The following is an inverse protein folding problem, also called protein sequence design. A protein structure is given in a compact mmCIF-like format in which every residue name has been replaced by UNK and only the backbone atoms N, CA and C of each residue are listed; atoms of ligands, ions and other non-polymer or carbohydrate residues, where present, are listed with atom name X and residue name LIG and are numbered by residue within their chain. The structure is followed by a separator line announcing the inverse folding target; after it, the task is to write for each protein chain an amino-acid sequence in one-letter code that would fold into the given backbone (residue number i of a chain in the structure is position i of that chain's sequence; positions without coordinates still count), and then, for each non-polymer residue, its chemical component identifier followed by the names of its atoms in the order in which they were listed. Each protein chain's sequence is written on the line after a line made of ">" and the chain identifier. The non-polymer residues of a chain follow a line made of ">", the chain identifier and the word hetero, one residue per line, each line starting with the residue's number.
data_IF_762880597343
#
_entry.id   IF_762880597343
#
_cell.length_a   1.000
_cell.length_b   1.000
_cell.length_c   1.000
_cell.angle_alpha   90.00
_cell.angle_beta   90.00
_cell.angle_gamma   90.00
#
_symmetry.space_group_name_H-M   'P 1'
#
loop_
_entity.id
_entity.type
_entity.pdbx_description
1 polymer ?
#
# COMPACT_ATOMS: atom_id res chain seq x y z
N UNK A 1 31.53 -11.93 -68.90
CA UNK A 1 31.27 -12.00 -70.16
C UNK A 1 29.90 -11.37 -70.37
N UNK A 2 29.45 -10.96 -71.16
CA UNK A 2 28.04 -10.33 -71.79
C UNK A 2 27.15 -10.02 -71.30
N UNK A 3 26.56 -8.83 -70.86
CA UNK A 3 25.71 -7.73 -71.98
C UNK A 3 24.58 -8.31 -72.70
N UNK A 4 23.11 -7.43 -72.36
CA UNK A 4 22.27 -6.58 -73.06
C UNK A 4 21.10 -6.48 -72.19
N UNK A 5 20.36 -5.70 -71.96
CA UNK A 5 20.02 -4.20 -73.14
C UNK A 5 18.11 -5.07 -73.34
N UNK A 6 17.22 -3.89 -72.78
CA UNK A 6 16.97 -2.79 -73.09
C UNK A 6 15.29 -2.96 -73.40
N UNK A 7 14.71 -2.39 -72.70
CA UNK A 7 13.68 -1.47 -73.31
C UNK A 7 12.61 -0.94 -72.54
N UNK A 8 12.31 0.25 -72.89
CA UNK A 8 11.24 1.33 -72.41
C UNK A 8 9.55 1.41 -72.87
N UNK A 9 9.12 1.20 -71.96
CA UNK A 9 7.81 1.49 -72.05
C UNK A 9 7.20 2.66 -71.16
N UNK A 10 6.86 3.53 -71.33
CA UNK A 10 6.06 5.06 -71.06
C UNK A 10 4.33 4.69 -71.04
N UNK A 11 3.98 4.85 -70.04
CA UNK A 11 2.53 4.64 -69.83
C UNK A 11 2.39 5.92 -68.77
N UNK A 12 1.48 6.82 -69.27
CA UNK A 12 1.01 7.92 -68.38
C UNK A 12 -0.02 7.50 -67.43
N UNK A 13 0.07 8.01 -66.00
CA UNK A 13 -0.88 7.98 -65.14
C UNK A 13 -0.83 9.18 -64.53
N UNK A 14 -1.92 9.44 -64.63
CA UNK A 14 -2.88 10.61 -64.17
C UNK A 14 -2.36 11.26 -62.67
N UNK A 15 -1.99 11.75 -61.90
CA UNK A 15 -2.14 12.49 -60.32
C UNK A 15 -3.60 12.69 -59.84
N UNK A 16 -4.11 12.01 -59.25
CA UNK A 16 -5.28 12.20 -58.14
C UNK A 16 -3.86 12.83 -57.22
N UNK A 17 -4.59 13.77 -56.45
CA UNK A 17 -4.13 14.80 -55.68
C UNK A 17 -5.17 14.53 -54.67
N UNK A 18 -4.79 13.37 -53.61
CA UNK A 18 -5.48 13.15 -52.58
C UNK A 18 -4.55 14.54 -51.46
N UNK A 19 -5.66 15.65 -51.24
CA UNK A 19 -4.81 16.23 -50.16
C UNK A 19 -5.14 15.78 -48.93
N UNK A 20 -4.01 15.06 -48.26
CA UNK A 20 -3.73 15.07 -46.72
C UNK A 20 -3.79 16.20 -46.47
N UNK A 21 -4.78 16.82 -45.58
CA UNK A 21 -4.97 17.55 -44.68
C UNK A 21 -3.86 17.52 -43.35
N UNK A 22 -2.38 18.28 -42.80
CA UNK A 22 -1.79 17.91 -41.65
C UNK A 22 -2.71 17.62 -40.32
N UNK A 23 -2.89 17.00 -39.70
CA UNK A 23 -3.57 16.70 -38.88
C UNK A 23 -2.22 17.51 -37.81
N UNK A 24 -2.48 18.74 -37.50
CA UNK A 24 -2.07 19.11 -36.21
C UNK A 24 -1.74 18.04 -35.44
N UNK A 25 -1.11 17.63 -34.46
CA UNK A 25 -0.95 17.07 -33.45
C UNK A 25 -1.61 18.41 -32.18
N UNK A 26 -2.82 17.44 -32.06
CA UNK A 26 -3.72 18.19 -30.72
C UNK A 26 -2.20 18.87 -29.74
N UNK A 27 -1.76 19.59 -29.66
CA UNK A 27 -1.31 20.10 -28.45
C UNK A 27 -2.45 20.20 -27.42
N UNK A 28 -1.51 19.08 -26.35
CA UNK A 28 -2.35 19.07 -25.08
C UNK A 28 -1.85 20.29 -24.54
N UNK A 29 -2.86 21.22 -24.59
CA UNK A 29 -2.34 22.49 -23.36
C UNK A 29 -1.95 21.83 -22.67
N UNK A 30 -0.89 22.51 -21.78
CA UNK A 30 -0.28 22.16 -20.09
C UNK A 30 -0.93 23.17 -19.65
N UNK A 31 -2.53 22.91 -19.34
CA UNK A 31 -2.90 23.77 -18.26
C UNK A 31 -2.28 23.45 -17.29
N UNK A 32 -1.71 23.60 -16.43
CA UNK A 32 -1.23 23.80 -15.02
C UNK A 32 -3.47 24.10 -14.41
N UNK A 33 -3.55 22.82 -14.09
CA UNK A 33 -5.06 22.86 -13.78
C UNK A 33 -4.95 22.52 -12.54
N UNK A 34 -4.84 23.53 -11.85
CA UNK A 34 -5.36 23.53 -10.11
C UNK A 34 -6.55 23.04 -9.86
N UNK A 35 -7.38 22.34 -10.69
CA UNK A 35 -8.48 22.09 -10.13
C UNK A 35 -9.25 20.47 -11.12
N UNK A 36 -9.61 19.97 -10.25
CA UNK A 36 -9.96 18.72 -10.18
C UNK A 36 -11.39 18.65 -11.27
N UNK A 37 -11.02 17.89 -12.50
CA UNK A 37 -12.24 17.60 -13.13
C UNK A 37 -13.03 16.40 -12.77
N UNK A 38 -14.36 16.42 -12.64
CA UNK A 38 -14.62 15.20 -11.76
C UNK A 38 -15.92 14.87 -12.53
N UNK A 39 -15.78 13.95 -13.51
CA UNK A 39 -16.62 12.47 -14.35
C UNK A 39 -17.39 11.39 -13.72
N UNK A 40 -18.37 11.58 -14.25
CA UNK A 40 -19.35 10.70 -13.90
C UNK A 40 -18.43 8.50 -13.93
N UNK A 41 -18.38 8.47 -13.03
CA UNK A 41 -17.71 6.42 -13.31
C UNK A 41 -18.32 5.62 -12.57
N UNK A 42 -19.85 5.10 -12.74
CA UNK A 42 -20.41 4.25 -12.45
C UNK A 42 -21.13 5.41 -10.89
N UNK A 43 -21.36 4.28 -9.90
CA UNK A 43 -22.02 5.13 -8.73
C UNK A 43 -21.42 6.49 -7.61
N UNK A 44 -20.18 6.78 -8.54
CA UNK A 44 -19.22 7.56 -7.52
C UNK A 44 -18.71 8.69 -9.27
N UNK A 45 -17.98 9.24 -8.46
CA UNK A 45 -16.88 10.57 -9.80
C UNK A 45 -15.98 10.29 -9.10
N UNK A 46 -15.21 9.87 -11.03
CA UNK A 46 -13.52 10.11 -10.62
C UNK A 46 -12.90 10.82 -11.41
N UNK A 47 -11.89 11.53 -10.86
CA UNK A 47 -11.03 12.66 -10.84
C UNK A 47 -9.56 12.30 -11.07
N UNK A 48 -8.86 13.01 -11.83
CA UNK A 48 -7.26 13.16 -11.71
C UNK A 48 -6.69 14.35 -11.19
N UNK A 49 -5.25 14.01 -10.47
CA UNK A 49 -4.55 15.61 -10.60
C UNK A 49 -3.38 14.92 -11.09
N UNK A 50 -2.43 16.10 -11.37
CA UNK A 50 -1.29 15.88 -11.79
C UNK A 50 -0.25 16.59 -10.76
N UNK A 51 0.93 15.73 -10.59
CA UNK A 51 1.87 16.34 -9.21
C UNK A 51 3.17 15.82 -9.83
N UNK A 52 4.09 16.54 -9.53
CA UNK A 52 5.77 16.95 -9.93
C UNK A 52 5.70 15.32 -9.21
N UNK A 53 6.90 14.64 -10.58
CA UNK A 53 7.53 13.20 -9.50
C UNK A 53 8.30 13.42 -8.09
N UNK A 54 8.93 14.54 -8.25
CA UNK A 54 9.43 15.16 -7.20
C UNK A 54 9.31 16.62 -6.56
N UNK A 55 9.04 16.91 -5.46
CA UNK A 55 8.22 18.35 -5.29
C UNK A 55 9.52 18.97 -5.47
N UNK A 56 9.71 20.37 -5.38
CA UNK A 56 10.33 21.35 -6.20
C UNK A 56 11.17 21.30 -7.29
N UNK A 57 11.26 20.15 -8.39
CA UNK A 57 11.98 19.68 -9.40
C UNK A 57 11.16 19.67 -10.45
N UNK A 58 10.76 21.19 -11.14
CA UNK A 58 9.76 20.73 -12.54
C UNK A 58 10.25 19.95 -13.72
N UNK A 59 10.98 19.68 -13.35
CA UNK A 59 11.91 19.00 -14.75
C UNK A 59 11.74 17.49 -14.41
N UNK A 60 11.29 17.32 -13.33
CA UNK A 60 11.46 15.67 -13.16
C UNK A 60 10.19 14.65 -13.59
N UNK A 61 9.44 15.48 -14.22
CA UNK A 61 8.01 14.82 -14.92
C UNK A 61 6.87 14.74 -13.64
N UNK A 62 5.51 14.64 -14.08
CA UNK A 62 4.64 14.67 -13.30
C UNK A 62 4.01 12.89 -13.36
N UNK A 63 3.19 12.94 -11.91
CA UNK A 63 2.58 11.85 -11.80
C UNK A 63 0.83 12.09 -12.07
N UNK A 64 0.44 11.26 -12.54
CA UNK A 64 -1.21 11.03 -12.49
C UNK A 64 -2.06 10.22 -11.41
N UNK A 65 -2.39 11.22 -10.87
CA UNK A 65 -2.95 10.91 -9.50
C UNK A 65 -4.29 10.47 -9.62
N UNK A 66 -5.14 9.02 -9.66
CA UNK A 66 -6.52 9.51 -9.85
C UNK A 66 -7.70 9.37 -8.27
N UNK A 67 -8.11 9.80 -8.13
CA UNK A 67 -9.24 10.32 -7.36
C UNK A 67 -10.39 9.97 -7.39
N UNK A 68 -10.76 9.17 -6.29
CA UNK A 68 -12.71 8.67 -6.01
C UNK A 68 -13.14 9.16 -5.82
N UNK A 69 -14.80 9.76 -6.10
CA UNK A 69 -15.53 10.74 -5.10
C UNK A 69 -16.95 10.43 -5.23
N UNK A 70 -17.02 10.23 -3.55
CA UNK A 70 -18.93 9.68 -3.47
C UNK A 70 -19.38 11.41 -2.71
N UNK A 71 -20.16 11.92 -3.45
CA UNK A 71 -20.56 13.40 -2.91
C UNK A 71 -21.12 13.01 -1.78
N UNK A 72 -21.14 13.68 -0.55
CA UNK A 72 -22.31 13.75 0.20
C UNK A 72 -23.62 14.13 0.16
N UNK A 73 -24.66 13.46 0.59
CA UNK A 73 -25.88 13.29 0.83
C UNK A 73 -26.84 14.14 1.71
N UNK A 74 -26.20 14.26 2.55
CA UNK A 74 -26.90 14.94 4.11
C UNK A 74 -25.82 16.37 4.21
N UNK A 75 -26.39 17.10 5.01
CA UNK A 75 -25.94 18.62 5.42
C UNK A 75 -25.86 19.56 4.03
N UNK A 76 -25.71 20.95 4.53
CA UNK A 76 -25.72 21.95 3.83
C UNK A 76 -24.21 22.31 3.48
N UNK A 77 -23.21 21.95 4.42
CA UNK A 77 -21.80 22.30 4.32
C UNK A 77 -21.03 20.77 4.25
N UNK A 78 -20.68 20.15 3.17
CA UNK A 78 -20.53 18.80 3.80
C UNK A 78 -18.48 18.86 4.17
N UNK A 79 -18.34 18.20 5.00
CA UNK A 79 -16.80 18.11 5.08
C UNK A 79 -16.07 17.13 3.98
N UNK A 80 -14.88 17.66 3.78
CA UNK A 80 -13.90 16.66 3.08
C UNK A 80 -13.35 16.08 3.93
N UNK A 81 -13.64 14.16 3.37
CA UNK A 81 -12.94 13.17 4.35
C UNK A 81 -12.05 12.25 3.16
N UNK A 82 -10.77 12.69 3.21
CA UNK A 82 -9.63 11.51 2.65
C UNK A 82 -9.71 10.36 3.02
N UNK A 83 -9.91 8.95 2.16
CA UNK A 83 -9.67 7.83 2.55
C UNK A 83 -8.02 7.75 2.27
N UNK A 84 -6.88 6.95 2.62
CA UNK A 84 -5.96 6.20 2.02
C UNK A 84 -5.65 4.89 2.78
N UNK A 85 -5.87 4.33 1.70
CA UNK A 85 -5.85 2.98 1.42
C UNK A 85 -4.75 2.18 2.07
N UNK A 86 -4.60 1.39 3.22
CA UNK A 86 -3.20 0.58 2.71
C UNK A 86 -2.96 -0.21 1.27
N UNK A 87 -1.47 0.17 0.82
CA UNK A 87 -1.05 -0.36 -0.13
C UNK A 87 -0.70 -2.34 -0.21
N UNK A 88 -0.65 -2.93 0.63
CA UNK A 88 -0.33 -4.59 0.96
C UNK A 88 -1.76 -5.16 1.33
N UNK A 89 -2.58 -4.50 2.34
CA UNK A 89 -3.86 -5.20 2.95
C UNK A 89 -5.10 -4.99 2.90
N UNK A 90 -4.94 -3.82 2.12
CA UNK A 90 -6.36 -2.92 2.13
C UNK A 90 -6.96 -2.89 0.97
N UNK A 91 -8.44 -2.29 0.56
CA UNK A 91 -9.15 -2.02 -0.56
C UNK A 91 -8.24 -0.89 -1.46
N UNK A 92 -8.41 -1.24 -2.65
CA UNK A 92 -7.91 -0.15 -3.68
C UNK A 92 -8.98 1.40 -3.29
N UNK A 93 -8.48 2.50 -3.98
CA UNK A 93 -8.57 3.66 -3.89
C UNK A 93 -10.47 3.73 -4.32
N UNK A 94 -10.70 2.98 -5.34
CA UNK A 94 -12.10 3.10 -6.47
C UNK A 94 -13.15 2.08 -5.33
N UNK A 95 -12.93 1.35 -4.93
CA UNK A 95 -13.40 -0.06 -4.25
C UNK A 95 -14.00 0.64 -2.88
N UNK A 96 -12.74 1.16 -1.86
CA UNK A 96 -12.90 1.57 -1.01
C UNK A 96 -14.47 3.05 -0.90
N UNK A 97 -14.28 3.66 -1.93
CA UNK A 97 -15.08 4.75 -2.36
C UNK A 97 -16.34 4.08 -2.34
N UNK A 98 -16.53 3.06 -3.50
CA UNK A 98 -17.58 2.84 -4.00
C UNK A 98 -18.68 1.98 -2.52
N UNK A 99 -17.70 1.25 -2.11
CA UNK A 99 -18.09 0.71 -0.60
C UNK A 99 -18.14 1.43 0.57
N UNK A 100 -18.21 2.34 0.78
CA UNK A 100 -17.70 3.31 1.58
C UNK A 100 -19.29 3.31 2.69
N UNK A 101 -20.20 3.31 2.13
CA UNK A 101 -21.77 3.53 3.05
C UNK A 101 -22.13 1.80 3.25
N UNK A 102 -21.35 0.84 2.96
CA UNK A 102 -21.43 -0.64 3.34
C UNK A 102 -20.30 -0.58 4.62
N UNK A 103 -19.51 -0.02 4.40
CA UNK A 103 -18.24 -0.31 5.02
C UNK A 103 -18.65 0.84 6.71
N UNK A 104 -19.43 2.09 6.52
CA UNK A 104 -18.95 2.92 7.51
C UNK A 104 -20.31 3.38 8.01
N UNK A 105 -21.55 2.84 7.04
CA UNK A 105 -22.75 2.72 7.89
C UNK A 105 -23.00 4.71 6.79
N UNK A 106 -24.36 4.86 7.78
CA UNK A 106 -24.94 5.99 6.65
C UNK A 106 -24.12 7.44 7.40
N UNK A 107 -23.46 7.66 8.52
CA UNK A 107 -22.47 8.40 9.07
C UNK A 107 -21.75 9.29 8.10
N UNK A 108 -21.20 8.20 7.24
CA UNK A 108 -20.10 8.30 6.41
C UNK A 108 -21.11 9.61 4.92
N UNK A 109 -22.19 9.59 4.90
CA UNK A 109 -23.20 10.32 3.74
C UNK A 109 -23.07 11.58 3.82
N UNK A 110 -22.61 12.45 5.28
CA UNK A 110 -22.36 14.30 5.79
C UNK A 110 -20.89 13.92 5.11
N UNK A 111 -20.12 13.41 4.44
CA UNK A 111 -18.82 14.01 4.14
C UNK A 111 -18.85 13.63 2.48
N UNK A 112 -18.30 14.81 2.03
CA UNK A 112 -17.46 14.46 0.86
C UNK A 112 -16.49 13.31 0.70
N UNK A 113 -16.61 12.43 0.54
CA UNK A 113 -15.80 10.99 0.49
C UNK A 113 -15.17 11.22 -0.83
N UNK A 114 -13.27 11.18 -0.44
CA UNK A 114 -12.50 11.31 -1.51
C UNK A 114 -11.45 10.08 -1.03
N UNK A 115 -11.12 8.66 -1.96
CA UNK A 115 -10.45 8.25 -2.02
C UNK A 115 -8.81 8.62 -3.15
N UNK A 116 -7.75 8.15 -2.42
CA UNK A 116 -6.36 8.84 -3.58
C UNK A 116 -5.73 7.52 -3.73
N UNK A 117 -5.74 7.09 -5.15
CA UNK A 117 -4.72 5.83 -5.88
C UNK A 117 -3.33 6.28 -4.83
N UNK A 118 -2.97 5.62 -4.53
CA UNK A 118 -1.51 5.90 -3.96
C UNK A 118 -0.26 5.77 -4.87
N UNK A 119 0.69 6.29 -5.38
CA UNK A 119 1.73 6.36 -6.17
C UNK A 119 2.14 4.54 -6.96
N UNK A 120 2.17 4.36 -7.87
CA UNK A 120 2.71 2.86 -7.95
C UNK A 120 1.22 1.72 -8.13
N UNK A 121 -0.04 2.37 -7.56
CA UNK A 121 -1.08 2.02 -8.12
C UNK A 121 -1.36 1.77 -9.17
N UNK A 122 -2.07 0.72 -10.07
CA UNK A 122 -2.54 0.28 -11.46
C UNK A 122 -3.21 1.91 -11.96
N UNK A 123 -3.46 2.14 -11.60
CA UNK A 123 -4.24 3.38 -11.60
C UNK A 123 -3.70 5.18 -11.41
N UNK A 124 -2.65 5.19 -11.23
CA UNK A 124 -1.37 6.13 -11.14
C UNK A 124 0.08 5.96 -11.77
N UNK A 125 -0.65 7.02 -13.25
CA UNK A 125 0.58 6.75 -14.12
C UNK A 125 1.92 7.67 -13.98
N UNK A 126 2.69 6.45 -13.53
CA UNK A 126 4.19 6.96 -13.62
C UNK A 126 5.13 7.39 -14.44
N UNK A 127 5.89 8.13 -14.58
CA UNK A 127 6.56 8.26 -16.12
C UNK A 127 7.54 7.12 -15.51
N UNK A 128 8.51 6.91 -16.82
CA UNK A 128 9.07 5.84 -16.80
C UNK A 128 10.68 6.05 -16.14
N UNK A 129 11.09 5.36 -15.43
CA UNK A 129 12.29 5.56 -14.39
C UNK A 129 11.91 6.40 -13.25
N UNK A 130 10.90 6.65 -13.29
CA UNK A 130 10.53 7.20 -11.60
C UNK A 130 9.66 5.84 -10.40
N UNK A 131 9.82 5.47 -11.16
CA UNK A 131 9.60 3.84 -10.22
C UNK A 131 9.92 3.63 -8.94
N UNK A 132 10.85 4.43 -8.22
CA UNK A 132 11.30 4.50 -7.21
C UNK A 132 10.78 5.82 -6.10
N UNK A 133 10.09 6.63 -7.02
CA UNK A 133 8.99 8.16 -6.53
C UNK A 133 8.13 7.90 -6.00
N UNK A 134 7.59 6.62 -4.85
CA UNK A 134 6.32 6.34 -4.81
C UNK A 134 7.10 5.98 -3.19
N UNK A 135 7.66 6.84 -2.01
CA UNK A 135 7.55 6.70 -0.84
C UNK A 135 6.78 7.35 -0.03
N UNK A 136 6.70 7.03 1.10
CA UNK A 136 5.68 7.86 1.55
C UNK A 136 6.01 9.43 1.62
N UNK A 137 6.95 10.01 1.88
CA UNK A 137 7.12 11.47 1.67
C UNK A 137 6.86 12.13 0.49
N UNK A 138 7.00 11.52 -0.77
CA UNK A 138 5.92 11.23 -2.32
C UNK A 138 4.71 11.69 -2.40
N UNK A 139 3.87 10.67 -1.69
CA UNK A 139 2.61 10.77 -1.24
C UNK A 139 2.35 11.93 -0.23
N UNK A 140 2.74 12.44 0.58
CA UNK A 140 2.98 13.16 1.22
C UNK A 140 2.53 14.51 0.60
N UNK A 141 3.08 14.99 -0.40
CA UNK A 141 3.39 15.86 -1.41
C UNK A 141 1.86 15.96 -1.86
N UNK A 142 1.29 14.34 -2.79
CA UNK A 142 0.21 14.33 -3.47
C UNK A 142 -0.89 14.39 -2.30
N UNK A 143 -0.99 14.32 -1.21
CA UNK A 143 -2.00 15.06 -0.54
C UNK A 143 -1.48 16.40 -0.30
N UNK A 144 -0.66 16.83 -0.39
CA UNK A 144 -0.97 18.55 -0.09
C UNK A 144 -1.23 18.81 -1.51
N UNK A 145 -0.69 18.21 -2.78
CA UNK A 145 -1.29 18.84 -4.19
C UNK A 145 -3.29 18.38 -3.69
N UNK A 146 -3.58 17.66 -3.25
CA UNK A 146 -4.93 17.14 -3.76
C UNK A 146 -5.63 18.32 -2.76
N UNK A 147 -5.25 18.40 -1.51
CA UNK A 147 -5.69 19.26 -0.92
C UNK A 147 -5.92 20.77 -1.17
N UNK A 148 -4.83 21.33 -1.90
CA UNK A 148 -4.66 22.47 -2.76
C UNK A 148 -5.85 22.25 -3.61
N UNK A 149 -5.84 21.62 -4.69
CA UNK A 149 -6.86 21.33 -6.20
C UNK A 149 -8.48 21.65 -5.34
N UNK A 150 -8.82 20.92 -4.41
CA UNK A 150 -9.78 20.71 -3.80
C UNK A 150 -10.40 22.11 -2.92
N UNK A 151 -9.45 23.30 -3.20
CA UNK A 151 -10.22 24.41 -2.67
C UNK A 151 -10.31 24.82 -1.50
N UNK A 152 -10.42 23.32 -0.08
CA UNK A 152 -11.06 23.57 1.09
C UNK A 152 -9.98 24.12 1.86
N UNK A 153 -10.01 24.74 2.89
CA UNK A 153 -9.69 24.74 4.20
C UNK A 153 -9.32 23.67 4.72
N UNK A 154 -9.55 22.92 5.15
CA UNK A 154 -8.85 21.72 5.77
C UNK A 154 -9.68 20.22 5.70
N UNK A 155 -8.96 19.49 5.53
CA UNK A 155 -9.53 18.00 5.01
C UNK A 155 -9.38 17.38 6.50
N UNK A 156 -10.56 16.38 6.71
CA UNK A 156 -10.51 14.76 7.32
C UNK A 156 -10.10 14.00 7.14
N UNK A 157 -8.96 12.91 7.56
CA UNK A 157 -8.18 12.06 6.62
C UNK A 157 -8.80 10.60 7.73
N UNK A 158 -9.28 9.62 6.99
CA UNK A 158 -9.05 8.10 7.49
C UNK A 158 -8.20 7.51 7.06
N UNK A 159 -6.90 6.74 7.06
CA UNK A 159 -6.08 6.05 6.75
C UNK A 159 -5.74 4.76 7.36
N UNK A 160 -5.39 3.74 6.68
CA UNK A 160 -4.89 2.35 7.47
C UNK A 160 -3.48 1.93 6.60
N UNK A 161 -2.72 1.56 7.83
CA UNK A 161 -1.45 0.61 7.39
C UNK A 161 -0.35 1.88 7.14
N UNK A 162 -0.27 1.59 5.88
CA UNK A 162 0.71 2.74 4.71
C UNK A 162 -0.44 3.69 4.93
N UNK A 163 -1.22 4.18 4.43
CA UNK A 163 -2.23 5.21 4.41
C UNK A 163 -1.86 6.02 5.31
N UNK A 164 -2.12 5.48 6.93
CA UNK A 164 -2.21 6.19 8.02
C UNK A 164 -0.98 6.62 7.95
N UNK A 165 0.24 5.85 8.12
CA UNK A 165 1.52 6.25 8.27
C UNK A 165 1.84 7.73 6.89
N UNK A 166 1.36 7.74 6.16
CA UNK A 166 1.58 8.95 5.18
C UNK A 166 0.83 9.97 6.15
N UNK A 167 -0.54 9.32 6.07
CA UNK A 167 -1.56 10.44 7.00
C UNK A 167 -0.52 11.35 8.13
N UNK A 168 -0.07 10.21 8.87
CA UNK A 168 0.88 10.63 10.06
C UNK A 168 1.77 11.26 9.78
N UNK A 169 2.44 11.22 8.69
CA UNK A 169 3.73 12.48 8.11
C UNK A 169 3.46 13.55 7.99
N UNK A 170 2.05 13.81 7.21
CA UNK A 170 1.78 15.04 6.63
C UNK A 170 1.48 15.72 8.12
N UNK A 171 0.36 14.87 8.82
CA UNK A 171 0.23 15.95 10.28
C UNK A 171 1.81 16.33 10.85
N UNK A 172 2.54 15.64 11.09
CA UNK A 172 3.69 15.96 11.78
C UNK A 172 4.57 16.98 10.58
N UNK A 173 4.18 17.47 9.59
CA UNK A 173 5.23 18.29 8.56
C UNK A 173 3.90 19.47 8.66
N UNK A 174 2.56 19.30 8.26
CA UNK A 174 1.84 19.98 8.07
C UNK A 174 0.11 20.08 8.62
N UNK A 175 0.04 19.97 10.20
CA UNK A 175 -0.82 20.04 10.99
C UNK A 175 -2.10 21.17 10.18
N UNK A 176 -1.64 22.23 9.68
CA UNK A 176 -3.07 22.96 9.32
C UNK A 176 -3.66 22.94 8.49
N UNK A 177 -3.92 21.90 7.71
CA UNK A 177 -4.46 21.55 6.62
C UNK A 177 -5.55 20.27 6.87
N UNK A 178 -5.14 20.11 8.07
CA UNK A 178 -6.14 18.81 8.84
C UNK A 178 -6.93 19.39 9.84
N UNK A 179 -8.15 18.96 9.85
CA UNK A 179 -8.78 18.94 10.57
C UNK A 179 -9.04 17.99 11.84
N UNK A 180 -9.64 16.57 11.19
CA UNK A 180 -9.46 15.54 11.99
C UNK A 180 -9.02 14.18 11.28
N UNK A 181 -7.99 13.47 11.99
CA UNK A 181 -7.56 12.40 11.28
C UNK A 181 -8.13 10.71 12.66
N UNK A 182 -8.39 9.99 11.24
CA UNK A 182 -8.05 8.18 12.27
C UNK A 182 -6.89 7.93 11.29
N UNK A 183 -6.39 7.04 12.15
CA UNK A 183 -5.33 6.24 11.96
C UNK A 183 -5.22 4.93 12.10
N UNK A 184 -4.99 4.02 11.22
CA UNK A 184 -5.33 2.70 11.67
C UNK A 184 -4.14 2.19 11.75
N UNK A 185 -3.09 1.56 12.58
CA UNK A 185 -1.92 0.79 12.46
C UNK A 185 -1.15 1.41 11.78
N UNK A 186 -0.81 2.86 12.06
CA UNK A 186 0.10 3.30 11.62
C UNK A 186 1.53 3.16 12.15
N UNK A 187 2.71 3.21 11.25
CA UNK A 187 3.89 3.05 12.07
C UNK A 187 4.78 4.37 12.31
N UNK A 188 5.36 4.64 13.16
CA UNK A 188 6.02 6.20 13.27
C UNK A 188 6.95 6.68 12.19
N UNK A 189 6.53 7.47 11.60
CA UNK A 189 7.87 7.75 10.14
C UNK A 189 8.81 8.77 10.62
N UNK A 190 9.02 8.88 12.21
CA UNK A 190 10.27 9.60 12.58
C UNK A 190 11.32 8.89 13.35
N UNK A 191 10.89 7.49 13.36
CA UNK A 191 11.92 6.69 13.67
C UNK A 191 12.66 5.81 12.44
N UNK A 192 14.31 5.42 12.73
CA UNK A 192 14.65 5.03 11.58
C UNK A 192 14.27 4.21 11.07
N UNK A 193 14.97 3.50 9.69
CA UNK A 193 13.98 2.54 8.88
C UNK A 193 14.68 1.19 9.05
N UNK A 194 15.71 1.20 9.97
CA UNK A 194 16.49 0.00 10.61
C UNK A 194 15.53 -0.66 11.90
N UNK A 195 14.73 0.35 12.23
CA UNK A 195 14.16 0.26 13.91
C UNK A 195 12.60 -0.66 13.34
N UNK A 196 12.23 0.29 12.13
CA UNK A 196 10.89 0.12 11.50
C UNK A 196 11.03 -1.31 11.60
N UNK A 197 12.30 -1.48 10.52
CA UNK A 197 11.87 -2.88 9.95
C UNK A 197 12.19 -4.15 10.99
N UNK A 198 13.06 -3.76 11.95
CA UNK A 198 13.12 -4.66 13.28
C UNK A 198 11.55 -4.68 14.11
N UNK A 199 11.27 -3.83 14.29
CA UNK A 199 9.63 -3.45 14.60
C UNK A 199 8.52 -5.00 13.60
N UNK A 200 8.85 -4.21 12.49
CA UNK A 200 7.67 -5.35 11.55
C UNK A 200 7.97 -6.55 11.78
N UNK A 201 9.35 -6.71 11.72
CA UNK A 201 9.81 -8.48 11.60
C UNK A 201 9.25 -9.45 13.38
N UNK A 202 9.33 -8.64 14.10
CA UNK A 202 9.21 -8.98 15.34
C UNK A 202 8.00 -9.06 15.46
N UNK A 203 7.12 -8.07 15.19
CA UNK A 203 5.30 -8.09 15.10
C UNK A 203 5.13 -9.39 14.10
N UNK A 204 5.86 -9.78 13.14
CA UNK A 204 5.22 -10.43 11.66
C UNK A 204 5.35 -11.87 12.33
N UNK A 205 7.12 -12.04 13.36
CA UNK A 205 7.26 -13.67 14.18
C UNK A 205 6.17 -13.90 14.95
N UNK A 206 5.86 -12.79 15.69
CA UNK A 206 4.94 -13.28 16.75
C UNK A 206 3.56 -13.22 16.16
N UNK A 207 3.06 -12.86 15.40
CA UNK A 207 1.98 -13.02 14.83
C UNK A 207 1.90 -14.49 14.49
N UNK A 208 2.63 -15.16 13.40
CA UNK A 208 3.16 -15.93 13.06
C UNK A 208 2.83 -17.31 14.32
N UNK A 209 3.34 -17.17 15.25
CA UNK A 209 4.17 -18.31 16.26
C UNK A 209 2.74 -18.16 17.11
N UNK A 210 1.77 -16.95 17.20
CA UNK A 210 0.39 -17.29 17.86
C UNK A 210 -0.38 -18.17 16.90
N UNK A 211 -0.84 -17.84 15.65
CA UNK A 211 -1.47 -18.53 15.08
C UNK A 211 -0.81 -19.74 15.04
N UNK A 212 0.01 -20.48 15.08
CA UNK A 212 1.00 -21.72 15.04
C UNK A 212 0.22 -22.39 16.47
N UNK A 213 0.29 -21.60 17.65
CA UNK A 213 0.07 -21.70 18.76
C UNK A 213 -1.37 -22.33 18.62
N UNK A 214 -2.28 -21.19 18.15
CA UNK A 214 -3.76 -21.70 18.29
C UNK A 214 -4.11 -22.94 17.62
N UNK A 215 -3.29 -23.20 16.29
CA UNK A 215 -3.66 -24.24 15.89
C UNK A 215 -3.17 -25.61 16.82
N UNK A 216 -2.00 -25.22 17.39
CA UNK A 216 -1.93 -26.49 18.12
C UNK A 216 -2.52 -26.47 19.21
N UNK A 217 -3.51 -26.11 19.78
CA UNK A 217 -4.35 -26.27 20.80
C UNK A 217 -6.10 -26.42 20.24
N UNK A 218 -6.25 -26.04 19.25
CA UNK A 218 -7.72 -26.33 18.91
C UNK A 218 -7.49 -27.99 17.73
N UNK A 219 -8.55 -28.81 18.07
CA UNK A 219 -8.66 -29.61 17.08
C UNK A 219 -9.64 -29.46 15.54
N UNK A 220 -9.93 -28.55 15.49
CA UNK A 220 -11.02 -27.78 14.37
C UNK A 220 -9.81 -26.90 13.49
N UNK A 221 -8.27 -27.15 13.76
CA UNK A 221 -7.40 -26.49 13.24
C UNK A 221 -6.98 -27.74 12.08
N UNK A 222 -6.43 -27.59 10.79
CA UNK A 222 -6.42 -28.42 9.59
C UNK A 222 -5.52 -28.62 9.26
N UNK A 223 -4.12 -28.52 10.44
CA UNK A 223 -2.99 -29.01 10.83
C UNK A 223 -3.66 -30.05 11.78
N UNK A 224 -4.83 -30.48 12.47
CA UNK A 224 -5.28 -31.38 13.69
C UNK A 224 -4.13 -31.71 14.68
N UNK A 225 -3.58 -29.95 15.24
CA UNK A 225 -3.14 -30.03 16.51
C UNK A 225 -1.63 -30.26 16.15
N UNK A 226 -1.03 -31.11 15.24
CA UNK A 226 0.33 -31.40 14.63
C UNK A 226 1.23 -30.31 13.69
N UNK A 227 0.92 -29.26 14.07
CA UNK A 227 1.80 -27.94 13.54
C UNK A 227 3.03 -28.03 13.17
N UNK A 228 3.60 -28.28 14.00
CA UNK A 228 5.48 -28.69 14.03
C UNK A 228 5.44 -30.03 13.26
N UNK A 229 4.59 -31.07 13.10
CA UNK A 229 4.79 -32.41 12.25
C UNK A 229 4.94 -32.34 10.96
N UNK A 230 3.52 -31.27 11.02
CA UNK A 230 3.00 -30.50 9.33
C UNK A 230 4.25 -29.58 8.79
N UNK A 231 4.73 -28.66 9.47
CA UNK A 231 6.20 -28.35 8.95
C UNK A 231 7.15 -28.56 8.62
N UNK A 232 7.70 -29.87 9.57
CA UNK A 232 8.83 -30.64 8.96
C UNK A 232 8.55 -31.38 8.12
N UNK A 233 7.57 -32.00 7.69
CA UNK A 233 7.11 -32.47 6.60
C UNK A 233 7.06 -31.86 5.12
N UNK A 234 6.72 -30.47 5.16
CA UNK A 234 6.82 -29.72 4.16
C UNK A 234 8.03 -29.56 3.99
N UNK A 235 8.75 -28.95 5.12
CA UNK A 235 10.18 -28.50 5.11
C UNK A 235 10.79 -30.10 4.17
N UNK A 236 11.08 -31.05 4.84
CA UNK A 236 11.83 -32.20 4.25
C UNK A 236 11.20 -32.56 2.85
N UNK A 237 9.71 -32.28 2.22
CA UNK A 237 8.96 -32.04 1.10
C UNK A 237 10.01 -31.04 -0.14
N UNK A 238 9.51 -30.06 0.54
CA UNK A 238 10.65 -29.01 -0.59
C UNK A 238 11.85 -29.84 -0.73
N UNK A 239 12.63 -29.49 0.28
CA UNK A 239 13.95 -30.08 0.19
C UNK A 239 13.95 -31.54 -0.82
N UNK A 240 13.29 -31.88 -0.97
CA UNK A 240 13.22 -33.72 -1.44
C UNK A 240 12.48 -33.53 -2.99
N UNK A 241 12.05 -32.40 -3.34
CA UNK A 241 11.49 -31.75 -4.69
C UNK A 241 10.57 -32.52 -4.56
N UNK A 242 9.85 -32.63 -3.74
CA UNK A 242 8.00 -33.76 -3.52
C UNK A 242 6.99 -32.87 -3.72
N UNK A 243 6.91 -31.46 -4.13
CA UNK A 243 6.01 -30.36 -3.83
C UNK A 243 6.35 -29.30 -5.06
N UNK A 244 5.35 -28.79 -5.55
CA UNK A 244 5.96 -27.70 -6.79
C UNK A 244 7.06 -26.75 -6.66
N UNK A 245 8.19 -26.79 -7.70
CA UNK A 245 9.20 -26.35 -7.29
C UNK A 245 9.16 -24.30 -7.15
N UNK A 246 7.71 -24.05 -6.94
CA UNK A 246 7.14 -22.84 -6.76
C UNK A 246 7.36 -22.74 -5.46
N UNK A 247 7.27 -23.68 -4.60
CA UNK A 247 6.65 -23.50 -3.13
C UNK A 247 8.30 -23.73 -2.67
N UNK A 248 8.46 -22.55 -2.27
CA UNK A 248 9.70 -22.58 -1.69
C UNK A 248 9.85 -21.93 -0.57
N UNK A 249 10.67 -22.02 0.97
CA UNK A 249 10.55 -21.60 2.04
C UNK A 249 9.95 -19.79 2.26
N UNK A 250 10.83 -18.95 1.52
CA UNK A 250 10.57 -17.56 1.14
C UNK A 250 9.03 -17.58 0.81
N UNK A 251 9.33 -17.96 -0.25
CA UNK A 251 7.65 -17.77 -0.55
C UNK A 251 6.39 -18.94 0.49
N UNK A 252 6.25 -19.62 1.06
CA UNK A 252 5.53 -20.23 2.06
C UNK A 252 5.66 -18.78 3.29
N UNK A 253 6.65 -18.30 3.75
CA UNK A 253 6.91 -17.63 4.66
C UNK A 253 6.00 -16.23 4.80
N UNK A 254 5.92 -15.47 3.18
CA UNK A 254 5.12 -14.81 2.64
C UNK A 254 3.63 -14.91 2.49
N UNK A 255 3.51 -16.18 2.21
CA UNK A 255 2.10 -16.63 2.02
C UNK A 255 1.78 -16.70 3.88
N UNK A 256 2.21 -16.93 4.69
CA UNK A 256 2.03 -17.23 6.21
C UNK A 256 1.90 -15.37 6.15
N UNK A 257 2.78 -14.36 6.41
CA UNK A 257 2.36 -13.33 6.86
C UNK A 257 1.20 -12.52 6.07
N UNK A 258 0.94 -12.89 4.77
CA UNK A 258 0.15 -12.60 3.83
C UNK A 258 -1.65 -13.28 4.61
N UNK A 259 -1.42 -14.19 4.69
CA UNK A 259 -2.88 -14.77 5.14
C UNK A 259 -3.35 -14.47 6.87
N UNK A 260 -1.89 -14.78 7.49
CA UNK A 260 -2.06 -14.58 8.63
C UNK A 260 -2.53 -12.84 9.17
N UNK A 261 -2.27 -11.32 8.51
CA UNK A 261 -2.34 -10.77 9.00
C UNK A 261 -3.98 -10.19 8.42
N UNK A 262 -4.61 -10.88 7.23
CA UNK A 262 -5.62 -10.86 6.96
C UNK A 262 -6.98 -11.80 7.80
N UNK A 263 -6.05 -12.27 9.00
CA UNK A 263 -6.93 -13.21 9.77
C UNK A 263 -7.55 -14.37 8.74
N UNK A 264 -6.84 -14.76 7.88
CA UNK A 264 -7.34 -16.13 6.86
C UNK A 264 -6.29 -17.15 7.41
N UNK A 265 -5.45 -17.46 8.88
CA UNK A 265 -4.43 -18.68 9.50
C UNK A 265 -4.86 -20.11 8.91
N UNK A 266 -6.38 -19.93 8.81
CA UNK A 266 -6.88 -21.59 8.78
C UNK A 266 -6.63 -22.31 7.13
N UNK A 267 -6.44 -20.88 6.15
CA UNK A 267 -6.30 -21.31 4.92
C UNK A 267 -5.02 -21.59 4.42
N UNK A 268 -3.91 -21.01 5.32
CA UNK A 268 -2.19 -21.26 5.29
C UNK A 268 -2.41 -22.87 5.69
N UNK A 269 -2.78 -22.85 6.79
CA UNK A 269 -2.77 -24.28 7.45
C UNK A 269 -3.59 -25.35 6.76
N UNK A 270 -4.60 -25.37 6.31
CA UNK A 270 -5.31 -26.51 5.31
C UNK A 270 -4.36 -26.14 3.42
N UNK A 271 -3.68 -25.58 2.99
CA UNK A 271 -2.82 -25.50 2.22
C UNK A 271 -1.59 -26.16 2.28
N UNK A 272 -0.79 -26.11 3.38
CA UNK A 272 0.12 -26.48 3.89
C UNK A 272 0.13 -28.24 4.11
N UNK A 273 -1.21 -28.28 4.80
CA UNK A 273 -1.70 -29.97 4.60
C UNK A 273 -1.84 -30.61 3.51
N UNK A 274 -2.65 -29.95 2.82
CA UNK A 274 -2.85 -30.53 1.30
C UNK A 274 -1.35 -30.61 0.23
N UNK A 275 -0.36 -29.75 0.63
CA UNK A 275 0.65 -29.97 -0.31
C UNK A 275 1.32 -31.19 0.38
N UNK A 276 1.42 -31.19 1.91
CA UNK A 276 2.13 -32.34 1.99
C UNK A 276 1.41 -33.55 1.88
N UNK A 277 -0.25 -33.49 1.58
CA UNK A 277 -0.53 -34.61 0.98
C UNK A 277 -0.24 -34.87 -0.91
N UNK A 278 0.37 -34.19 -1.65
CA UNK A 278 0.98 -33.60 -2.84
C UNK A 278 -0.35 -33.26 -4.00
N UNK A 279 -1.19 -32.25 -2.97
CA UNK A 279 -1.86 -31.22 -3.88
C UNK A 279 -1.03 -29.87 -3.16
N UNK A 280 -0.26 -29.46 -4.27
CA UNK A 280 0.47 -28.49 -3.98
C UNK A 280 -0.87 -27.06 -4.64
N UNK A 281 -1.78 -27.41 -5.36
CA UNK A 281 -2.51 -26.20 -6.03
C UNK A 281 -3.26 -24.92 -4.62
N UNK A 282 -3.51 -25.38 -3.58
CA UNK A 282 -4.09 -24.28 -2.72
C UNK A 282 -2.94 -23.26 -2.08
N UNK A 283 -1.55 -24.32 -1.73
CA UNK A 283 -0.88 -23.38 -1.16
C UNK A 283 0.27 -22.29 -2.62
N UNK A 284 -0.22 -22.93 -3.53
CA UNK A 284 0.09 -22.30 -5.22
C UNK A 284 -0.63 -20.74 -4.97
N UNK A 285 -1.64 -20.95 -5.09
CA UNK A 285 -2.53 -19.72 -4.56
C UNK A 285 -2.67 -18.76 -4.00
N UNK A 286 -1.87 -19.55 -2.36
CA UNK A 286 -1.51 -18.23 -1.64
C UNK A 286 0.04 -18.12 -1.33
N UNK A 287 0.63 -18.58 -2.17
CA UNK A 287 2.00 -17.92 -2.26
C UNK A 287 2.04 -16.42 -3.43
N UNK A 288 1.05 -16.87 -4.81
CA UNK A 288 0.55 -15.60 -5.55
C UNK A 288 2.26 -15.43 -6.61
N UNK A 289 2.20 -14.79 -7.41
CA UNK A 289 3.83 -14.32 -8.18
C UNK A 289 4.92 -13.79 -7.57
N UNK A 290 5.70 -14.38 -7.62
CA UNK A 290 7.16 -13.78 -6.90
C UNK A 290 7.33 -12.16 -6.93
N UNK A 291 7.57 -11.76 -5.58
CA UNK A 291 7.71 -10.22 -5.53
C UNK A 291 8.70 -9.85 -6.50
N UNK A 292 8.67 -9.43 -7.99
CA UNK A 292 9.29 -8.90 -8.92
C UNK A 292 10.12 -7.12 -8.12
N UNK A 293 11.35 -6.82 -8.41
CA UNK A 293 11.70 -5.50 -8.50
C UNK A 293 10.86 -4.30 -8.41
N UNK A 294 9.60 -4.27 -9.68
CA UNK A 294 8.50 -3.36 -8.85
C UNK A 294 7.24 -3.70 -7.79
N UNK A 295 7.01 -4.67 -8.06
CA UNK A 295 6.24 -5.24 -7.21
C UNK A 295 7.05 -4.97 -5.22
N UNK A 296 8.28 -4.62 -5.37
CA UNK A 296 9.26 -4.10 -4.34
C UNK A 296 9.30 -2.56 -3.93
N UNK A 297 9.23 -1.95 -5.01
CA UNK A 297 9.36 -0.98 -5.03
C UNK A 297 8.41 0.15 -3.69
N UNK A 298 7.46 -0.10 -3.45
CA UNK A 298 6.62 0.26 -2.35
C UNK A 298 7.18 0.36 -1.54
N UNK A 299 7.98 -0.55 -0.54
CA UNK A 299 8.40 -1.14 0.51
C UNK A 299 9.94 -0.20 0.46
N UNK A 300 10.74 -0.63 -0.92
CA UNK A 300 11.75 0.30 -1.08
C UNK A 300 12.32 1.11 -1.14
N UNK A 301 11.24 2.22 -1.59
CA UNK A 301 10.71 3.78 -1.81
C UNK A 301 11.48 4.00 -0.41
N UNK A 302 10.79 3.89 1.05
CA UNK A 302 11.11 4.71 1.81
C UNK A 302 12.86 4.32 2.58
N UNK A 303 13.49 3.39 2.06
CA UNK A 303 14.46 2.66 2.97
C UNK A 303 15.91 3.17 2.16
N UNK A 304 16.59 4.08 2.71
CA UNK A 304 18.33 4.11 2.22
C UNK A 304 18.69 3.15 1.36
N UNK A 305 19.81 2.67 0.21
CA UNK A 305 20.32 1.29 0.34
C UNK A 305 21.46 0.83 1.24
N UNK A 306 21.79 2.08 2.00
CA UNK A 306 22.40 1.36 3.08
C UNK A 306 21.68 0.79 4.40
N UNK A 307 20.88 1.30 5.02
CA UNK A 307 19.99 0.65 5.46
C UNK A 307 19.28 -0.73 5.17
N UNK A 308 18.93 -1.06 3.92
CA UNK A 308 18.41 -2.38 3.17
C UNK A 308 19.25 -2.93 3.62
N UNK A 309 20.50 -2.97 3.07
CA UNK A 309 21.81 -3.63 3.10
C UNK A 309 22.37 -4.11 4.60
N UNK A 310 22.27 -3.27 5.39
CA UNK A 310 21.81 -3.12 7.32
C UNK A 310 21.07 -4.03 7.53
N UNK A 311 19.67 -3.88 7.05
CA UNK A 311 18.77 -5.09 8.11
C UNK A 311 18.91 -6.32 6.72
N UNK A 312 19.49 -6.53 5.83
CA UNK A 312 19.05 -7.67 4.70
C UNK A 312 20.25 -8.87 5.70
N UNK A 313 21.49 -7.96 5.89
CA UNK A 313 22.52 -8.84 6.60
C UNK A 313 21.83 -9.16 8.10
N UNK A 314 21.44 -8.30 8.73
CA UNK A 314 20.92 -8.65 9.98
C UNK A 314 20.17 -9.33 9.91
N UNK A 315 19.11 -9.37 9.19
CA UNK A 315 18.12 -10.35 9.45
C UNK A 315 18.45 -12.19 8.39
N UNK A 316 19.86 -11.91 7.89
CA UNK A 316 20.44 -13.34 7.08
C UNK A 316 21.17 -14.25 8.07
N UNK A 317 21.23 -13.12 9.38
CA UNK A 317 22.29 -14.30 10.44
C UNK A 317 20.94 -14.73 11.38
N UNK A 318 19.55 -14.43 11.33
CA UNK A 318 18.68 -15.52 12.23
C UNK A 318 18.51 -16.72 11.71
N UNK A 319 18.45 -17.51 12.66
CA UNK A 319 18.09 -18.87 12.69
C UNK A 319 16.92 -19.09 11.75
N UNK A 320 17.01 -20.18 10.84
CA UNK A 320 15.86 -20.29 10.29
C UNK A 320 14.53 -20.74 10.54
N UNK A 321 14.61 -21.42 12.06
CA UNK A 321 13.27 -21.78 12.78
C UNK A 321 12.39 -20.15 12.86
N UNK A 322 12.69 -19.21 12.64
CA UNK A 322 11.79 -18.34 12.69
C UNK A 322 11.65 -17.80 11.04
N UNK A 323 10.33 -18.37 10.90
CA UNK A 323 9.36 -18.72 9.85
C UNK A 323 9.77 -17.76 8.39
N UNK A 324 8.89 -16.47 8.76
CA UNK A 324 8.74 -15.12 8.33
C UNK A 324 10.10 -14.38 8.16
N UNK A 325 10.77 -14.10 8.85
CA UNK A 325 12.53 -13.62 8.71
C UNK A 325 13.24 -13.44 7.46
N UNK A 326 13.09 -14.62 7.06
CA UNK A 326 13.30 -14.96 5.88
C UNK A 326 13.06 -14.29 4.36
N UNK A 327 11.98 -14.22 4.49
CA UNK A 327 11.07 -13.52 3.52
C UNK A 327 11.49 -12.22 3.44
N UNK A 328 11.73 -11.54 4.96
CA UNK A 328 12.31 -9.77 4.84
C UNK A 328 13.30 -9.78 4.69
N UNK A 329 14.47 -10.14 4.92
CA UNK A 329 15.81 -10.51 4.13
C UNK A 329 15.87 -10.77 3.34
N UNK A 330 15.39 -11.15 2.13
CA UNK A 330 15.61 -11.48 1.06
C UNK A 330 14.38 -10.25 0.34
N UNK A 331 13.32 -9.44 0.95
CA UNK A 331 13.00 -8.37 0.48
C UNK A 331 14.15 -7.08 0.62
N UNK A 332 14.38 -6.75 1.84
CA UNK A 332 15.42 -5.84 1.94
C UNK A 332 16.71 -6.01 0.91
N UNK A 333 17.01 -7.46 0.46
CA UNK A 333 18.46 -8.08 -0.22
C UNK A 333 17.38 -7.23 -1.68
N UNK A 334 16.82 -7.52 -2.32
CA UNK A 334 16.23 -6.60 -3.19
C UNK A 334 16.12 -5.54 -3.58
N UNK A 335 15.52 -4.44 -2.11
CA UNK A 335 15.62 -3.24 -1.93
C UNK A 335 16.68 -2.53 -2.00
N UNK A 336 18.02 -3.14 -0.93
CA UNK A 336 19.57 -3.01 -1.94
C UNK A 336 20.23 -2.87 -3.37
N UNK A 337 19.47 -3.40 -4.06
CA UNK A 337 19.77 -3.34 -5.90
C UNK A 337 19.22 -2.70 -6.53
N UNK A 338 18.03 -1.72 -5.94
CA UNK A 338 17.15 -0.48 -6.34
C UNK A 338 17.91 1.07 -5.71
N UNK A 339 17.52 1.66 -6.97
CA UNK A 339 17.73 3.30 -6.88
C UNK A 339 17.04 3.77 -5.41
N UNK A 340 18.36 4.39 -4.67
CA UNK A 340 17.37 5.14 -3.67
C UNK A 340 16.53 6.04 -3.82
N UNK A 341 15.17 6.40 -2.91
CA UNK A 341 14.41 7.33 -2.87
C UNK A 341 14.73 8.45 -2.47
N UNK A 342 14.81 10.16 -3.37
CA UNK A 342 15.32 10.92 -2.78
C UNK A 342 15.28 11.26 -1.09
N UNK A 343 13.64 11.15 -1.09
CA UNK A 343 13.17 11.49 0.66
C UNK A 343 13.16 9.84 0.93
N UNK A 344 14.20 9.13 1.87
CA UNK A 344 14.18 8.25 2.31
C UNK A 344 13.15 8.46 3.36
N UNK A 345 12.02 7.86 4.45
CA UNK A 345 11.29 7.76 5.59
C UNK A 345 12.46 7.46 6.82
N UNK A 346 11.82 8.12 7.87
CA UNK A 346 12.83 8.16 9.16
C UNK A 346 13.20 9.65 8.93
N UNK A 347 12.98 10.95 8.25
CA UNK A 347 13.78 11.81 8.46
C UNK A 347 12.92 12.57 8.74
N UNK A 348 11.55 12.34 9.08
CA UNK A 348 10.62 13.21 9.49
C UNK A 348 10.80 13.79 10.91
N UNK A 349 10.75 15.21 10.71
CA UNK A 349 10.92 15.59 12.10
C UNK A 349 9.62 16.17 12.52
N UNK A 350 8.63 16.05 13.46
CA UNK A 350 7.51 16.44 14.19
C UNK A 350 7.11 17.79 14.19
N UNK A 351 6.58 18.34 13.67
CA UNK A 351 6.90 19.97 13.96
C UNK A 351 6.35 20.44 15.52
N UNK A 352 6.88 21.16 16.28
CA UNK A 352 6.94 21.78 17.23
C UNK A 352 5.28 21.36 17.80
N UNK A 353 4.44 19.96 18.51
CA UNK A 353 3.58 19.74 18.91
C UNK A 353 2.41 20.12 17.80
N UNK A 354 1.99 19.14 17.14
CA UNK A 354 1.12 19.45 16.03
C UNK A 354 0.03 19.73 16.50
N UNK A 355 -0.11 21.20 16.71
CA UNK A 355 -1.27 21.64 17.79
C UNK A 355 -2.23 22.07 16.49
N UNK A 356 -3.64 21.46 16.28
CA UNK A 356 -4.40 22.28 15.17
C UNK A 356 -4.98 20.83 14.65
N UNK A 357 -4.94 19.92 14.32
CA UNK A 357 -5.84 18.28 14.10
C UNK A 357 -6.17 17.28 15.27
N UNK A 358 -6.91 17.20 15.55
CA UNK A 358 -7.40 16.20 16.14
C UNK A 358 -7.30 15.10 15.76
N UNK A 359 -6.58 13.51 16.63
CA UNK A 359 -6.24 13.11 15.99
C UNK A 359 -6.33 11.28 16.99
N UNK A 360 -7.10 10.47 16.22
CA UNK A 360 -7.17 9.09 17.22
C UNK A 360 -6.95 8.28 16.41
N UNK A 361 -6.01 7.23 16.64
CA UNK A 361 -5.25 6.04 16.52
C UNK A 361 -5.92 4.69 16.94
N UNK A 362 -5.87 4.04 16.13
CA UNK A 362 -6.47 2.53 16.34
C UNK A 362 -5.51 2.23 16.55
N UNK A 363 -5.04 0.72 17.39
CA UNK A 363 -4.16 0.01 17.89
C UNK A 363 -5.17 -1.13 17.96
N UNK A 364 -4.19 -2.50 17.06
CA UNK A 364 -5.00 -3.77 17.24
C UNK A 364 -3.99 -4.49 18.19
N UNK A 365 -4.46 -4.89 19.33
CA UNK A 365 -3.66 -5.63 20.08
C UNK A 365 -3.10 -6.75 19.84
N UNK A 366 -3.55 -7.75 18.58
CA UNK A 366 -2.62 -8.44 17.88
C UNK A 366 -2.17 -8.05 16.29
N UNK A 367 -2.08 -6.86 16.31
CA UNK A 367 -1.54 -6.45 14.94
C UNK A 367 -0.12 -7.40 14.33
N UNK A 368 -0.03 -7.84 13.67
CA UNK A 368 1.26 -8.39 12.74
C UNK A 368 1.56 -7.61 12.01
N UNK A 369 1.79 -6.47 11.72
CA UNK A 369 2.68 -5.86 10.93
C UNK A 369 3.26 -4.75 11.66
N UNK A 370 2.28 -4.12 12.00
CA UNK A 370 2.24 -2.49 12.76
C UNK A 370 2.84 -3.40 14.36
N UNK A 371 3.67 -3.39 15.03
CA UNK A 371 4.13 -3.84 16.34
C UNK A 371 3.20 -2.68 17.35
N UNK A 372 2.10 -3.05 18.24
CA UNK A 372 1.14 -2.34 19.04
C UNK A 372 1.97 -1.41 19.86
N UNK A 373 2.95 -1.56 20.41
CA UNK A 373 3.62 -0.72 21.30
C UNK A 373 4.17 1.01 20.25
N UNK A 374 4.68 0.25 19.32
CA UNK A 374 5.21 1.40 18.35
C UNK A 374 4.16 2.84 18.27
N UNK A 375 2.81 2.24 17.65
CA UNK A 375 2.06 3.49 17.53
C UNK A 375 1.04 3.94 19.14
N UNK A 376 1.26 3.10 19.50
CA UNK A 376 0.92 3.86 21.12
C UNK A 376 1.90 4.57 21.65
N UNK A 377 3.27 4.80 21.44
CA UNK A 377 4.45 5.07 21.94
C UNK A 377 4.18 6.69 21.24
N UNK A 378 4.20 6.37 19.67
CA UNK A 378 3.88 7.68 19.05
C UNK A 378 3.20 8.45 19.49
N UNK A 379 1.69 7.94 19.38
CA UNK A 379 0.56 8.62 20.26
C UNK A 379 0.59 9.15 21.40
N UNK A 380 1.37 8.65 22.17
CA UNK A 380 1.71 9.27 23.41
C UNK A 380 2.74 10.20 22.95
N UNK A 381 3.52 10.57 22.41
CA UNK A 381 4.51 11.34 22.57
C UNK A 381 3.61 12.58 21.58
N UNK A 382 3.11 12.19 20.93
CA UNK A 382 2.48 13.20 19.89
C UNK A 382 1.16 14.06 20.58
N UNK A 383 0.83 13.44 22.27
CA UNK A 383 -0.38 13.85 22.60
C UNK A 383 -1.71 13.57 22.13
N UNK A 384 -1.77 12.58 20.99
CA UNK A 384 -3.18 12.27 20.08
C UNK A 384 -3.55 10.97 21.28
N UNK A 385 -5.23 11.04 20.69
CA UNK A 385 -5.71 9.89 21.21
C UNK A 385 -5.58 8.43 20.58
N UNK A 386 -5.66 7.31 21.14
CA UNK A 386 -5.68 6.36 21.03
C UNK A 386 -6.55 5.24 21.77
N UNK A 387 -6.95 4.41 20.74
CA UNK A 387 -7.62 3.03 21.39
C UNK A 387 -7.17 1.60 21.04
N UNK A 388 -7.28 1.03 21.82
CA UNK A 388 -6.74 -0.21 21.81
C UNK A 388 -7.46 -1.52 21.84
N UNK A 389 -7.77 -1.93 20.26
CA UNK A 389 -9.03 -3.22 19.95
C UNK A 389 -8.33 -4.52 20.08
N UNK A 390 -9.07 -5.07 20.78
CA UNK A 390 -8.82 -6.74 20.72
C UNK A 390 -9.30 -7.11 19.70
N UNK A 391 -7.92 -7.33 18.86
CA UNK A 391 -8.13 -8.11 17.03
C UNK A 391 -6.67 -8.69 16.55
N UNK A 392 -6.77 -9.55 16.17
CA UNK A 392 -5.31 -10.48 15.95
C UNK A 392 -5.64 -10.32 14.31
N UNK A 393 -5.32 -8.83 14.11
CA UNK A 393 -5.21 -8.46 12.80
C UNK A 393 -4.80 -7.51 12.74
N UNK A 394 -4.21 -6.77 11.50
CA UNK A 394 -3.93 -5.76 11.28
C UNK A 394 -4.74 -4.64 11.48
N UNK A 395 -5.35 -4.50 10.25
CA UNK A 395 -6.26 -3.49 10.04
C UNK A 395 -7.74 -3.81 11.11
N UNK A 396 -8.43 -2.68 11.95
CA UNK A 396 -9.74 -2.56 12.77
C UNK A 396 -10.39 -2.16 12.00
N UNK A 397 -10.53 -0.86 11.64
CA UNK A 397 -11.23 0.28 10.98
C UNK A 397 -11.98 0.09 9.77
N UNK A 398 -13.07 -0.63 9.51
CA UNK A 398 -14.29 -1.29 8.49
C UNK A 398 -14.03 -2.62 8.75
N UNK A 399 -13.34 -3.22 10.07
CA UNK A 399 -13.54 -4.90 9.78
C UNK A 399 -14.01 -4.92 11.34
N UNK A 400 -13.87 -4.12 12.45
CA UNK A 400 -14.79 -4.08 14.00
C UNK A 400 -15.69 -3.50 13.70
N UNK A 401 -16.71 -3.54 13.80
CA UNK A 401 -17.99 -2.68 13.70
C UNK A 401 -17.73 -1.34 14.80
N UNK A 402 -17.79 -2.12 16.07
CA UNK A 402 -17.77 -0.54 17.44
C UNK A 402 -16.42 0.28 16.74
N UNK A 403 -15.09 -0.17 16.55
CA UNK A 403 -13.93 0.71 16.29
C UNK A 403 -14.34 1.79 14.96
N UNK A 404 -15.29 0.81 14.11
CA UNK A 404 -15.96 2.19 13.02
C UNK A 404 -16.89 3.02 13.28
N UNK A 405 -17.59 2.38 14.07
CA UNK A 405 -18.73 3.77 14.63
C UNK A 405 -17.82 4.46 15.55
N UNK A 406 -16.75 4.29 16.62
CA UNK A 406 -15.78 5.05 17.16
C UNK A 406 -15.29 6.30 16.36
N UNK A 407 -14.62 5.38 15.11
CA UNK A 407 -14.18 6.02 14.35
C UNK A 407 -14.95 7.52 13.73
N UNK A 408 -15.99 6.83 13.20
CA UNK A 408 -16.88 7.73 12.07
C UNK A 408 -17.74 8.87 13.70
N UNK A 409 -17.94 8.66 14.60
CA UNK A 409 -18.25 9.92 15.92
C UNK A 409 -17.22 10.51 15.80
N UNK A 410 -15.86 10.17 16.02
CA UNK A 410 -14.64 10.65 16.35
C UNK A 410 -14.38 11.88 15.00
N UNK A 411 -14.71 11.48 13.73
CA UNK A 411 -14.54 12.07 12.73
C UNK A 411 -15.61 13.69 12.21
N UNK A 412 -17.34 12.94 12.99
CA UNK A 412 -18.38 13.93 12.74
C UNK A 412 -18.24 15.00 14.18
N UNK A 413 -17.21 14.89 14.71
CA UNK A 413 -17.25 15.66 16.41
C UNK A 413 -16.17 17.11 15.56
#
# INVERSE_FOLDING_TARGET
>A
MNIRRSAFALLCATALAVGILPTSPAQAVEGTTDEIVWLPCGQIECGKISTPVRKGLATSGTVSISLYRRKATLGSSPRTLLLLPDREFGSDARTMTEKAVLTFGTAITQFNVISIAPRGAVDAVMPVGSETEIGTLDMVNDLEAVHSALHVKKVSIMGWGSGATTATALIMQNPSIVQAAVLDSPIDPSSSMVKQAQQHITATALGVETAMRWCASHLSCPMNANVAKELDLLKTNIRLARVDPAITYVAVARAAVRTIVTGNAQQLFAAITAANNKDSQPLLALIGAAPTVANAYGRCADVSRADAKRIAQAHAAVKPHKFTIGSEAALYALCAQISESAQPLGTVKPAVLAKGARVLVNIARGDQVTAPYVARTMAQQMKWAYASVYANRHLVVGYDNATTVAAMKFLAN
#
